data_IF_041942128091
#
_entry.id   IF_041942128091
#
_cell.length_a   1.000
_cell.length_b   1.000
_cell.length_c   1.000
_cell.angle_alpha   90.00
_cell.angle_beta   90.00
_cell.angle_gamma   90.00
#
_symmetry.space_group_name_H-M   'P 1'
#
loop_
_entity.id
_entity.type
_entity.pdbx_description
1 polymer ?
#
# COMPACT_ATOMS: atom_id res chain seq x y z
N UNK A 1 14.60 9.78 4.67
CA UNK A 1 14.17 9.33 6.40
C UNK A 1 13.76 10.43 7.17
N UNK A 2 12.51 10.16 7.85
CA UNK A 2 11.81 10.77 8.55
C UNK A 2 12.70 11.83 9.53
N UNK A 3 12.45 12.96 10.25
CA UNK A 3 12.95 13.81 10.75
C UNK A 3 13.00 13.22 12.54
N UNK A 4 13.88 13.51 12.94
CA UNK A 4 13.70 13.44 14.49
C UNK A 4 12.32 14.56 15.26
N UNK A 5 12.10 15.56 15.01
CA UNK A 5 10.29 16.07 15.13
C UNK A 5 9.25 15.57 14.27
N UNK A 6 9.13 14.75 13.25
CA UNK A 6 7.85 13.86 12.85
C UNK A 6 7.97 12.76 13.67
N UNK A 7 9.11 12.66 14.35
CA UNK A 7 9.01 10.81 15.44
C UNK A 7 8.46 11.31 16.71
N UNK A 8 8.39 12.71 17.03
CA UNK A 8 7.90 12.81 18.09
C UNK A 8 6.41 13.47 18.43
N UNK A 9 6.23 13.24 16.80
CA UNK A 9 4.46 13.99 16.58
C UNK A 9 3.52 12.78 17.68
N UNK A 10 2.89 12.40 18.36
CA UNK A 10 1.88 11.63 19.27
C UNK A 10 0.96 11.31 18.34
N UNK A 11 1.22 10.00 18.20
CA UNK A 11 -0.03 9.64 17.41
C UNK A 11 -0.89 9.62 17.18
N UNK A 12 -1.49 10.13 16.51
CA UNK A 12 -2.66 10.63 16.78
C UNK A 12 -3.76 9.47 16.77
N UNK A 13 -4.60 9.68 18.53
CA UNK A 13 -5.42 8.51 18.75
C UNK A 13 -6.62 8.93 18.09
N UNK A 14 -6.35 7.69 17.62
CA UNK A 14 -7.93 7.49 16.85
C UNK A 14 -9.37 7.44 17.85
N UNK A 15 -9.86 8.15 18.17
CA UNK A 15 -10.83 7.72 20.00
C UNK A 15 -11.67 7.24 19.20
N UNK A 16 -12.36 5.62 20.18
CA UNK A 16 -13.34 5.49 20.10
C UNK A 16 -14.67 5.92 19.42
N UNK A 17 -15.77 6.56 19.07
CA UNK A 17 -16.76 7.29 18.79
C UNK A 17 -17.53 6.17 19.50
N UNK A 18 -18.18 5.55 20.52
CA UNK A 18 -19.21 5.16 20.62
C UNK A 18 -20.84 5.81 21.10
N UNK A 19 -21.47 5.60 20.30
CA UNK A 19 -23.07 6.03 19.81
C UNK A 19 -24.30 5.34 20.62
N UNK A 20 -24.22 5.20 21.86
CA UNK A 20 -25.65 4.60 22.19
C UNK A 20 -26.55 4.99 21.49
N UNK A 21 -27.35 3.76 20.96
CA UNK A 21 -28.90 4.10 20.36
C UNK A 21 -30.30 4.17 21.26
N UNK A 22 -30.89 5.15 21.21
CA UNK A 22 -31.66 5.38 21.96
C UNK A 22 -33.02 4.64 20.78
N UNK A 23 -33.76 3.75 21.18
CA UNK A 23 -34.79 3.00 20.36
C UNK A 23 -36.00 3.01 21.04
N UNK A 24 -37.12 3.36 20.46
CA UNK A 24 -38.05 3.73 20.99
C UNK A 24 -38.74 2.63 21.40
N UNK A 25 -39.80 1.89 22.51
CA UNK A 25 -39.75 0.77 22.97
C UNK A 25 -41.15 0.43 22.78
N UNK A 26 -41.79 1.61 21.52
CA UNK A 26 -43.33 0.84 21.64
C UNK A 26 -43.88 -0.20 20.29
N UNK A 27 -42.70 -0.59 19.57
CA UNK A 27 -42.28 -0.99 18.05
C UNK A 27 -42.03 -2.20 17.53
N UNK A 28 -42.83 -3.39 17.38
CA UNK A 28 -42.39 -4.38 16.45
C UNK A 28 -40.49 -4.93 15.97
N UNK A 29 -40.03 -5.67 16.89
CA UNK A 29 -38.70 -6.16 16.77
C UNK A 29 -37.93 -6.00 14.65
N UNK A 30 -38.82 -5.99 13.96
CA UNK A 30 -38.56 -5.76 12.41
C UNK A 30 -38.29 -4.40 12.72
N UNK A 31 -38.89 -3.17 13.02
CA UNK A 31 -38.58 -1.87 13.34
C UNK A 31 -37.22 -1.90 13.58
N UNK A 32 -36.65 -2.60 14.83
CA UNK A 32 -35.32 -2.23 15.10
C UNK A 32 -34.23 -2.73 14.27
N UNK A 33 -34.81 -3.96 13.56
CA UNK A 33 -33.70 -4.14 12.44
C UNK A 33 -33.18 -3.22 11.17
N UNK A 34 -34.59 -2.62 10.51
CA UNK A 34 -34.41 -1.71 10.21
C UNK A 34 -34.26 -0.07 10.64
N UNK A 35 -34.03 0.07 11.81
CA UNK A 35 -33.32 1.23 12.62
C UNK A 35 -31.65 1.48 12.11
N UNK A 36 -31.68 0.22 12.98
CA UNK A 36 -29.48 -0.58 12.84
C UNK A 36 -29.57 -0.04 11.30
N UNK A 37 -29.93 -0.94 10.59
CA UNK A 37 -29.45 -1.08 9.03
C UNK A 37 -29.55 0.54 8.92
N UNK A 38 -30.84 1.21 8.92
CA UNK A 38 -30.67 2.63 8.54
C UNK A 38 -29.32 3.12 8.86
N UNK A 39 -28.96 3.75 10.59
CA UNK A 39 -27.62 4.18 11.20
C UNK A 39 -26.41 3.69 10.31
N UNK A 40 -26.72 2.30 10.08
CA UNK A 40 -25.18 1.74 9.20
C UNK A 40 -25.13 2.27 8.26
N UNK A 41 -26.17 2.57 7.21
CA UNK A 41 -26.21 3.01 5.89
C UNK A 41 -25.70 4.54 6.16
N UNK A 42 -26.58 5.32 7.10
CA UNK A 42 -26.14 6.88 6.94
C UNK A 42 -24.47 7.01 7.65
N UNK A 43 -24.18 5.88 8.27
CA UNK A 43 -22.80 6.13 8.88
C UNK A 43 -21.28 5.45 7.28
N UNK A 44 -22.32 4.14 6.60
CA UNK A 44 -21.15 3.88 5.60
C UNK A 44 -21.42 4.67 4.26
N UNK A 45 -22.41 5.75 4.41
CA UNK A 45 -22.39 6.88 3.27
C UNK A 45 -21.69 8.47 4.06
N UNK A 46 -20.47 7.89 4.50
CA UNK A 46 -20.14 10.24 4.74
C UNK A 46 -20.21 10.43 4.06
N UNK A 47 -20.85 11.63 4.01
CA UNK A 47 -20.94 12.84 3.30
C UNK A 47 -19.66 12.75 2.06
N UNK A 48 -20.14 12.81 1.09
CA UNK A 48 -18.94 13.03 -0.30
C UNK A 48 -18.00 13.81 -0.11
N UNK A 49 -16.55 13.95 0.52
CA UNK A 49 -15.81 14.93 0.57
C UNK A 49 -15.74 15.48 -0.69
N UNK A 50 -15.83 16.57 -0.84
CA UNK A 50 -15.24 17.75 -1.98
C UNK A 50 -14.07 18.10 -2.15
N UNK A 51 -13.09 18.29 -3.05
CA UNK A 51 -12.28 18.84 -3.13
C UNK A 51 -11.78 20.64 -2.47
N UNK A 52 -12.99 20.83 -2.93
CA UNK A 52 -13.29 22.60 -2.48
C UNK A 52 -13.46 22.84 -0.97
N UNK A 53 -14.07 21.08 -0.23
CA UNK A 53 -14.19 21.70 1.61
C UNK A 53 -12.50 21.71 1.70
N UNK A 54 -11.49 21.20 1.24
CA UNK A 54 -9.62 21.65 1.62
C UNK A 54 -8.88 22.24 1.39
N UNK A 55 -7.85 23.66 2.07
CA UNK A 55 -7.53 24.13 1.30
C UNK A 55 -5.94 23.20 1.43
N UNK A 56 -5.66 22.78 0.35
CA UNK A 56 -3.85 21.51 0.10
C UNK A 56 -3.46 22.65 -0.16
N UNK A 57 -2.21 22.67 0.95
CA UNK A 57 -0.80 23.30 0.97
C UNK A 57 0.24 22.52 1.06
N UNK A 58 1.16 22.41 -0.11
CA UNK A 58 2.44 21.65 -0.07
C UNK A 58 3.73 22.26 0.10
N UNK A 59 4.72 22.25 0.54
CA UNK A 59 5.65 23.04 0.70
C UNK A 59 7.25 20.98 0.53
N UNK A 60 7.56 21.30 -0.91
CA UNK A 60 9.21 20.45 -1.36
C UNK A 60 9.99 20.92 -0.22
N UNK A 61 10.67 20.42 0.48
CA UNK A 61 11.70 21.04 1.44
C UNK A 61 13.06 20.62 0.62
N UNK A 62 13.92 21.48 0.15
CA UNK A 62 15.12 21.66 -0.72
C UNK A 62 16.38 21.29 0.64
N UNK A 63 16.88 20.39 0.28
CA UNK A 63 17.77 20.40 1.16
C UNK A 63 19.28 20.60 -0.04
N UNK A 64 19.67 21.99 0.42
CA UNK A 64 21.04 22.52 -0.15
C UNK A 64 22.17 21.70 0.50
N UNK A 65 23.45 21.48 -0.28
CA UNK A 65 24.17 20.67 0.37
C UNK A 65 25.45 21.38 0.70
N UNK A 66 25.86 22.39 0.04
CA UNK A 66 26.20 23.71 0.43
C UNK A 66 25.52 24.94 0.96
N UNK A 67 26.49 25.54 2.17
CA UNK A 67 25.81 26.45 2.94
C UNK A 67 25.88 27.70 2.06
N UNK A 68 24.76 28.21 1.42
CA UNK A 68 24.39 29.05 0.10
C UNK A 68 24.80 30.56 1.25
N UNK A 69 25.68 31.89 1.68
CA UNK A 69 25.64 33.01 2.27
C UNK A 69 24.42 33.76 1.11
N UNK A 70 23.61 33.90 1.59
CA UNK A 70 22.50 34.63 1.36
C UNK A 70 22.90 35.59 2.87
N UNK A 71 23.84 36.85 2.33
CA UNK A 71 24.18 37.89 3.22
C UNK A 71 23.19 39.29 2.69
N UNK A 72 21.96 39.30 1.82
CA UNK A 72 21.75 40.36 1.25
C UNK A 72 20.11 39.36 0.74
N UNK A 73 19.12 40.39 1.32
CA UNK A 73 17.42 40.15 0.68
C UNK A 73 17.32 40.62 -0.89
N UNK A 74 18.13 41.08 -1.99
CA UNK A 74 18.68 41.19 -3.02
C UNK A 74 19.02 39.85 -3.36
N UNK A 75 19.57 38.42 -2.72
CA UNK A 75 20.24 37.51 -3.25
C UNK A 75 19.19 36.53 -4.10
N UNK A 76 17.89 36.52 -3.08
CA UNK A 76 16.65 35.99 -3.93
C UNK A 76 16.06 36.34 -5.24
N UNK A 77 16.14 37.54 -5.67
CA UNK A 77 15.86 38.31 -7.16
C UNK A 77 16.28 37.55 -8.08
N UNK A 78 17.33 36.94 -7.95
CA UNK A 78 18.56 36.34 -9.65
C UNK A 78 18.17 35.14 -9.44
N UNK A 79 17.01 35.12 -10.09
CA UNK A 79 16.33 33.36 -11.23
C UNK A 79 15.73 33.74 -12.42
N UNK A 80 17.05 34.23 -13.58
CA UNK A 80 16.52 34.54 -15.46
C UNK A 80 17.30 34.58 -15.37
N UNK A 81 17.50 33.62 -17.03
CA UNK A 81 18.82 34.05 -18.03
C UNK A 81 20.34 32.95 -17.34
N UNK A 82 20.41 31.76 -18.38
CA UNK A 82 21.51 31.62 -19.01
C UNK A 82 21.27 29.68 -18.99
N UNK A 83 20.30 29.67 -20.05
CA UNK A 83 20.34 28.91 -20.55
C UNK A 83 21.68 28.63 -21.65
N UNK A 84 22.91 27.86 -21.90
CA UNK A 84 23.53 27.39 -23.10
C UNK A 84 24.85 26.69 -22.16
N UNK A 85 25.24 25.10 -22.73
CA UNK A 85 25.51 25.03 -23.85
C UNK A 85 26.64 24.01 -23.56
N UNK A 86 27.23 23.29 -24.40
CA UNK A 86 28.32 22.28 -25.07
C UNK A 86 28.64 20.87 -23.68
N UNK A 87 28.57 20.20 -24.17
CA UNK A 87 28.70 19.02 -25.59
C UNK A 87 29.70 18.01 -25.69
N UNK A 88 29.64 16.99 -25.88
CA UNK A 88 30.17 15.55 -26.23
C UNK A 88 31.47 15.02 -25.74
N UNK A 89 31.71 13.69 -26.08
CA UNK A 89 31.52 12.55 -25.85
C UNK A 89 32.91 11.33 -25.54
N UNK A 90 32.57 10.18 -25.94
CA UNK A 90 33.36 9.17 -25.84
C UNK A 90 33.69 8.14 -24.83
N UNK A 91 33.06 6.86 -24.64
CA UNK A 91 32.87 5.95 -25.53
C UNK A 91 33.96 4.74 -25.15
N UNK A 92 33.90 4.00 -24.25
CA UNK A 92 34.79 2.68 -24.68
C UNK A 92 33.79 1.16 -24.02
N UNK A 93 33.46 0.58 -25.24
CA UNK A 93 32.86 -1.42 -24.79
C UNK A 93 34.14 -1.85 -23.79
N UNK A 94 33.51 -3.06 -23.66
CA UNK A 94 33.74 -4.40 -23.52
C UNK A 94 33.68 -5.53 -22.72
N UNK A 95 32.79 -6.04 -23.41
CA UNK A 95 32.84 -7.89 -23.56
C UNK A 95 32.10 -8.83 -22.12
N UNK A 96 31.33 -9.40 -22.57
CA UNK A 96 30.88 -10.64 -21.83
C UNK A 96 31.68 -11.79 -21.06
N UNK A 97 31.29 -12.51 -20.46
CA UNK A 97 31.33 -13.97 -19.77
C UNK A 97 30.20 -14.51 -19.30
N UNK A 98 30.08 -15.83 -19.61
CA UNK A 98 28.94 -16.36 -19.52
C UNK A 98 29.08 -16.95 -18.29
N UNK A 99 27.44 -18.11 -17.59
CA UNK A 99 27.03 -18.86 -16.20
C UNK A 99 28.29 -19.85 -16.05
N UNK A 100 27.66 -20.14 -14.60
CA UNK A 100 27.47 -21.73 -13.90
C UNK A 100 27.40 -21.89 -12.50
N UNK A 101 26.59 -22.94 -12.03
CA UNK A 101 26.25 -22.60 -11.01
C UNK A 101 26.69 -22.97 -10.19
N UNK A 102 26.87 -22.92 -8.74
CA UNK A 102 27.27 -23.29 -7.18
C UNK A 102 26.01 -23.69 -6.22
N UNK A 103 24.78 -24.96 -6.28
CA UNK A 103 24.68 -25.23 -5.15
C UNK A 103 26.03 -25.65 -4.21
N UNK A 104 24.93 -25.11 -2.47
CA UNK A 104 24.98 -26.19 -1.81
C UNK A 104 25.00 -25.54 -0.03
N UNK A 105 24.01 -25.78 0.10
CA UNK A 105 23.82 -26.64 2.14
C UNK A 105 23.68 -24.99 2.79
N UNK A 106 22.35 -25.08 3.03
CA UNK A 106 21.43 -24.49 4.63
C UNK A 106 22.57 -24.86 5.90
N UNK A 107 22.97 -24.31 7.38
CA UNK A 107 22.74 -24.50 8.15
C UNK A 107 21.50 -23.94 8.84
N UNK A 108 20.88 -24.61 9.95
CA UNK A 108 19.59 -24.38 10.29
C UNK A 108 19.48 -23.84 12.08
N UNK A 109 18.93 -23.21 12.62
CA UNK A 109 18.52 -23.44 14.13
C UNK A 109 18.76 -22.04 14.71
N UNK A 110 17.40 -20.85 15.58
CA UNK A 110 16.76 -22.53 15.80
C UNK A 110 15.39 -21.35 16.11
N UNK A 111 14.11 -21.82 15.53
CA UNK A 111 12.97 -20.86 15.46
C UNK A 111 12.30 -20.99 17.43
N UNK A 112 12.02 -19.54 17.34
CA UNK A 112 11.28 -19.03 18.47
C UNK A 112 9.34 -19.62 18.13
N UNK A 113 9.28 -20.58 19.04
CA UNK A 113 7.73 -21.39 18.86
C UNK A 113 7.00 -20.46 19.41
N UNK A 114 5.89 -20.61 18.92
CA UNK A 114 3.93 -19.97 19.39
C UNK A 114 3.23 -19.41 18.64
N UNK A 115 3.69 -18.72 17.83
CA UNK A 115 2.28 -17.95 17.50
C UNK A 115 2.72 -18.39 15.25
N UNK A 116 4.16 -17.69 14.81
CA UNK A 116 3.84 -18.19 13.54
C UNK A 116 3.52 -19.36 12.56
N UNK A 117 3.47 -20.11 13.12
CA UNK A 117 3.31 -21.82 12.61
C UNK A 117 1.48 -21.80 12.05
N UNK A 118 0.52 -21.46 12.94
CA UNK A 118 -0.93 -21.14 13.05
C UNK A 118 -1.21 -20.11 11.56
N UNK A 119 -0.88 -18.95 11.59
CA UNK A 119 -1.10 -18.13 11.07
C UNK A 119 -0.37 -18.37 9.74
N UNK A 120 0.88 -18.83 9.07
CA UNK A 120 1.17 -19.47 8.01
C UNK A 120 0.33 -20.51 6.91
N UNK A 121 0.04 -21.54 7.57
CA UNK A 121 -0.56 -22.40 7.74
C UNK A 121 -2.25 -21.72 7.06
N UNK A 122 -2.78 -21.00 7.17
CA UNK A 122 -3.74 -20.64 7.53
C UNK A 122 -3.85 -19.34 6.03
N UNK A 123 -2.49 -19.11 5.87
CA UNK A 123 -2.16 -18.15 4.88
C UNK A 123 -1.60 -19.02 3.52
N UNK A 124 -1.60 -19.92 3.45
CA UNK A 124 -1.01 -21.24 2.57
C UNK A 124 -2.35 -21.77 2.21
N UNK A 125 -3.32 -22.09 2.69
CA UNK A 125 -4.67 -22.38 2.29
C UNK A 125 -5.66 -21.13 1.83
N UNK A 126 -5.33 -19.95 2.15
CA UNK A 126 -6.18 -19.01 1.33
C UNK A 126 -5.12 -18.91 -0.50
N UNK A 127 -3.89 -18.70 -0.56
CA UNK A 127 -2.96 -19.20 -1.54
C UNK A 127 -3.61 -19.67 -2.51
N UNK A 128 -4.16 -21.13 -1.79
CA UNK A 128 -4.42 -22.66 -2.65
C UNK A 128 -5.64 -22.17 -3.06
N UNK A 129 -6.62 -21.35 -2.45
CA UNK A 129 -8.28 -21.05 -2.90
C UNK A 129 -8.03 -20.05 -3.96
N UNK A 130 -6.96 -18.99 -3.73
CA UNK A 130 -6.55 -18.09 -4.54
C UNK A 130 -6.25 -18.47 -5.92
N UNK A 131 -5.59 -19.25 -5.79
CA UNK A 131 -4.72 -20.30 -7.32
C UNK A 131 -6.32 -21.23 -8.04
N UNK A 132 -7.01 -21.72 -7.27
CA UNK A 132 -8.04 -22.55 -7.84
C UNK A 132 -9.24 -21.97 -8.40
N UNK A 133 -9.47 -20.27 -7.92
CA UNK A 133 -9.73 -19.28 -8.30
C UNK A 133 -9.70 -18.37 -9.53
N UNK A 134 -8.48 -18.21 -9.76
CA UNK A 134 -7.58 -17.81 -10.64
C UNK A 134 -7.06 -18.17 -11.49
N UNK A 135 -7.62 -20.19 -12.10
CA UNK A 135 -7.04 -21.06 -13.32
C UNK A 135 -7.07 -20.00 -14.67
N UNK A 136 -5.89 -19.51 -15.57
CA UNK A 136 -5.92 -18.95 -16.77
C UNK A 136 -6.57 -20.06 -17.62
N UNK A 137 -7.87 -19.69 -17.91
CA UNK A 137 -8.63 -20.66 -19.36
C UNK A 137 -8.44 -19.97 -20.73
N UNK A 138 -7.24 -19.00 -20.78
CA UNK A 138 -7.31 -18.65 -22.06
C UNK A 138 -5.68 -19.34 -22.64
N UNK A 139 -6.31 -20.14 -23.97
CA UNK A 139 -5.25 -20.64 -24.89
C UNK A 139 -4.30 -19.73 -25.34
N UNK A 140 -3.43 -20.23 -25.01
CA UNK A 140 -1.72 -19.01 -25.35
C UNK A 140 -1.37 -18.28 -24.38
N UNK A 141 -1.91 -18.20 -23.00
CA UNK A 141 -1.73 -17.68 -21.64
C UNK A 141 -0.51 -18.35 -21.27
N UNK A 142 1.24 -17.69 -21.07
CA UNK A 142 1.91 -18.02 -20.64
C UNK A 142 2.10 -18.75 -18.79
N UNK A 143 1.35 -18.31 -18.21
CA UNK A 143 0.91 -18.41 -16.92
C UNK A 143 -0.13 -19.16 -16.50
N UNK A 144 -0.12 -19.94 -15.27
CA UNK A 144 -1.21 -20.63 -15.19
C UNK A 144 -2.19 -20.25 -14.27
N UNK A 145 -2.10 -18.65 -13.57
CA UNK A 145 -2.87 -18.07 -12.82
C UNK A 145 -2.79 -16.48 -13.47
N UNK A 146 -4.33 -16.40 -13.61
CA UNK A 146 -4.62 -14.51 -14.26
C UNK A 146 -5.93 -14.06 -13.69
N UNK A 147 -6.31 -12.82 -13.26
CA UNK A 147 -7.12 -11.66 -12.71
C UNK A 147 -7.28 -11.48 -14.34
N UNK A 148 -8.86 -11.86 -14.13
CA UNK A 148 -9.68 -11.77 -15.76
C UNK A 148 -10.80 -9.89 -15.31
N UNK A 149 -10.04 -9.05 -16.08
CA UNK A 149 -10.79 -8.07 -15.49
C UNK A 149 -12.11 -8.46 -16.16
N UNK A 150 -13.97 -7.89 -15.31
CA UNK A 150 -15.10 -8.22 -15.85
C UNK A 150 -15.42 -7.20 -17.27
N UNK A 151 -14.67 -6.26 -17.21
CA UNK A 151 -15.22 -5.18 -18.14
C UNK A 151 -14.07 -4.85 -19.63
N UNK A 152 -12.60 -5.70 -19.17
CA UNK A 152 -12.05 -5.65 -20.37
C UNK A 152 -11.52 -7.36 -20.24
N UNK A 153 -10.97 -7.24 -21.71
CA UNK A 153 -10.70 -8.68 -22.31
C UNK A 153 -9.23 -9.06 -22.25
N UNK A 154 -8.28 -8.03 -21.30
CA UNK A 154 -7.16 -8.42 -20.59
C UNK A 154 -7.45 -9.00 -19.42
N UNK A 155 -6.24 -9.71 -19.54
CA UNK A 155 -5.95 -10.26 -18.00
C UNK A 155 -4.91 -10.69 -17.72
N UNK A 156 -4.12 -10.21 -16.46
CA UNK A 156 -2.83 -10.08 -15.71
C UNK A 156 -2.00 -11.21 -15.53
N UNK A 157 -1.34 -11.80 -15.47
CA UNK A 157 -0.28 -13.11 -15.17
C UNK A 157 -0.04 -12.82 -13.23
N UNK A 158 -0.93 -13.66 -12.58
CA UNK A 158 -0.87 -13.18 -11.07
C UNK A 158 0.20 -14.96 -10.73
N UNK A 159 1.60 -13.85 -10.41
CA UNK A 159 2.90 -14.71 -9.62
C UNK A 159 2.74 -15.14 -8.05
N UNK A 160 3.44 -15.67 -7.68
CA UNK A 160 3.38 -16.08 -6.68
C UNK A 160 3.45 -15.79 -5.52
N UNK A 161 4.23 -13.91 -5.74
CA UNK A 161 4.11 -12.66 -4.49
C UNK A 161 2.68 -12.26 -4.78
N UNK A 162 2.03 -12.18 -5.72
CA UNK A 162 0.47 -11.43 -6.30
C UNK A 162 -0.47 -11.74 -4.81
N UNK A 163 -0.21 -13.57 -5.24
CA UNK A 163 -1.27 -14.31 -4.61
C UNK A 163 -1.17 -14.22 -3.01
N UNK A 164 0.48 -13.95 -2.56
CA UNK A 164 0.89 -14.04 -1.33
C UNK A 164 -0.05 -12.75 -0.64
N UNK A 165 0.85 -11.84 -0.90
CA UNK A 165 0.14 -10.34 -0.70
C UNK A 165 -1.10 -10.14 -0.64
N UNK A 166 -2.45 -10.80 -1.84
CA UNK A 166 -3.93 -10.92 -1.21
C UNK A 166 -3.62 -11.55 -0.35
N UNK A 167 -3.70 -13.11 -0.18
CA UNK A 167 -3.76 -13.94 0.98
C UNK A 167 -3.36 -13.05 2.24
N UNK A 168 -2.34 -12.32 2.63
CA UNK A 168 -2.10 -11.97 3.82
C UNK A 168 -2.81 -10.80 3.81
N UNK A 169 -3.16 -9.94 3.12
CA UNK A 169 -4.24 -8.99 3.00
C UNK A 169 -5.55 -9.65 3.49
N UNK A 170 -5.98 -10.36 2.89
CA UNK A 170 -7.18 -11.12 3.88
C UNK A 170 -6.91 -11.63 5.04
N UNK A 171 -6.23 -12.24 5.66
CA UNK A 171 -6.41 -12.47 6.89
C UNK A 171 -6.45 -11.07 8.01
N UNK A 172 -7.57 -11.08 8.56
CA UNK A 172 -7.91 -10.10 9.53
C UNK A 172 -6.64 -10.05 10.33
N UNK A 173 -6.00 -8.45 10.30
CA UNK A 173 -4.99 -8.69 11.96
C UNK A 173 -6.15 -8.41 13.15
N UNK A 174 -6.16 -9.79 13.29
CA UNK A 174 -6.88 -9.94 14.90
C UNK A 174 -5.80 -8.98 15.60
N UNK A 175 -6.07 -7.80 15.86
CA UNK A 175 -5.81 -6.67 16.99
C UNK A 175 -5.82 -7.57 18.19
N UNK A 176 -5.10 -7.76 19.08
CA UNK A 176 -5.17 -8.12 20.66
C UNK A 176 -4.98 -6.89 20.90
N UNK A 177 -6.56 -6.49 21.67
CA UNK A 177 -6.70 -5.56 22.60
C UNK A 177 -6.01 -6.31 23.87
#
# INVERSE_FOLDING_TARGET
MFSESQMRKAKAQCKSSNTFLCLSPDREFDTLKAQILQKIDEKLNPGMLTYDDYMIEWTIPRIQPSAMSLSSPADYNNEDDSRDGIGGPEDSNTSDSDCEHVKKKKKSKKHKKGKGVIENIAINEKIQNLQNCWMCSKPGCSSDHCFVHPEHPDHFSLGHEHLSVWAAAWVPFYIIN
#
